data_IF_382094141163
#
_entry.id   IF_382094141163
#
_cell.length_a   1.000
_cell.length_b   1.000
_cell.length_c   1.000
_cell.angle_alpha   90.00
_cell.angle_beta   90.00
_cell.angle_gamma   90.00
#
_symmetry.space_group_name_H-M   'P 1'
#
loop_
_entity.id
_entity.type
_entity.pdbx_description
1 polymer ?
#
# COMPACT_ATOMS: atom_id res chain seq x y z
N UNK A 1 -24.53 -14.33 -39.11
CA UNK A 1 -23.77 -13.43 -39.11
C UNK A 1 -23.73 -12.76 -37.67
N UNK A 2 -25.12 -12.50 -37.01
CA UNK A 2 -25.45 -11.97 -35.88
C UNK A 2 -24.08 -12.76 -34.48
N UNK A 3 -24.22 -13.68 -34.63
CA UNK A 3 -23.15 -14.39 -33.18
C UNK A 3 -22.18 -14.33 -33.40
N UNK A 4 -21.61 -13.86 -34.62
CA UNK A 4 -20.04 -13.89 -34.97
C UNK A 4 -19.26 -12.12 -33.97
N UNK A 5 -20.36 -11.51 -34.04
CA UNK A 5 -20.33 -10.04 -33.68
C UNK A 5 -20.53 -9.87 -31.84
N UNK A 6 -20.80 -10.67 -31.42
CA UNK A 6 -21.02 -10.96 -29.80
C UNK A 6 -19.28 -11.84 -29.54
N UNK A 7 -19.15 -12.92 -29.91
CA UNK A 7 -17.67 -13.15 -29.61
C UNK A 7 -16.78 -12.41 -29.75
N UNK A 8 -16.77 -11.75 -31.09
CA UNK A 8 -15.73 -10.40 -30.89
C UNK A 8 -15.57 -9.28 -30.05
N UNK A 9 -16.75 -9.04 -29.42
CA UNK A 9 -16.91 -8.11 -28.18
C UNK A 9 -16.05 -8.86 -27.08
N UNK A 10 -16.11 -9.65 -26.51
CA UNK A 10 -15.58 -10.67 -25.26
C UNK A 10 -13.97 -10.68 -25.68
N UNK A 11 -13.06 -10.61 -26.98
CA UNK A 11 -11.69 -10.38 -26.52
C UNK A 11 -11.58 -9.02 -26.87
N UNK A 12 -12.05 -8.17 -26.91
CA UNK A 12 -11.93 -6.74 -26.51
C UNK A 12 -10.49 -7.05 -25.13
N UNK A 13 -9.13 -6.76 -25.25
CA UNK A 13 -8.50 -6.39 -23.92
C UNK A 13 -8.68 -5.30 -23.31
N UNK A 14 -9.46 -5.75 -22.08
CA UNK A 14 -9.98 -5.07 -20.62
C UNK A 14 -8.26 -4.05 -20.48
N UNK A 15 -7.90 -2.64 -21.44
CA UNK A 15 -7.44 -1.37 -21.17
C UNK A 15 -7.84 -1.48 -19.74
N UNK A 16 -6.88 -2.15 -18.57
CA UNK A 16 -6.78 -1.44 -17.26
C UNK A 16 -6.05 0.28 -17.93
N UNK A 17 -6.42 0.66 -17.76
CA UNK A 17 -5.45 2.15 -17.41
C UNK A 17 -5.21 2.50 -16.21
N UNK A 18 -4.06 2.67 -16.16
CA UNK A 18 -3.66 2.78 -14.82
C UNK A 18 -4.37 4.03 -14.47
N UNK A 19 -4.96 3.84 -13.24
CA UNK A 19 -5.70 4.94 -12.11
C UNK A 19 -4.94 5.88 -11.44
N UNK A 20 -3.85 6.25 -12.26
CA UNK A 20 -2.87 7.31 -11.36
C UNK A 20 -3.80 7.99 -10.50
N UNK A 21 -3.11 8.36 -9.07
CA UNK A 21 -3.94 9.19 -8.48
C UNK A 21 -3.69 10.42 -8.66
N UNK A 22 -4.38 11.17 -8.74
CA UNK A 22 -5.49 13.03 -9.22
C UNK A 22 -4.71 13.19 -7.68
N UNK A 23 -4.39 14.42 -7.02
CA UNK A 23 -4.13 14.63 -5.90
C UNK A 23 -5.60 16.04 -5.68
N UNK A 24 -5.28 16.81 -6.44
CA UNK A 24 -6.41 17.78 -6.84
C UNK A 24 -7.94 16.69 -6.79
N UNK A 25 -8.14 16.19 -7.15
CA UNK A 25 -9.31 15.18 -7.48
C UNK A 25 -9.65 14.60 -6.54
N UNK A 26 -8.96 13.68 -5.88
CA UNK A 26 -8.77 13.48 -4.31
C UNK A 26 -9.61 13.99 -3.56
N UNK A 27 -8.65 15.18 -3.12
CA UNK A 27 -8.73 16.58 -2.33
C UNK A 27 -10.50 16.67 -2.47
N UNK A 28 -10.60 17.56 -3.88
CA UNK A 28 -12.46 18.16 -4.13
C UNK A 28 -13.29 16.88 -3.56
N UNK A 29 -13.13 15.38 -4.03
CA UNK A 29 -14.19 14.70 -3.81
C UNK A 29 -14.23 13.73 -1.64
N UNK A 30 -12.90 14.37 -1.57
CA UNK A 30 -13.16 13.45 -0.28
C UNK A 30 -13.18 14.48 1.08
N UNK A 31 -13.27 15.58 0.27
CA UNK A 31 -13.85 17.14 1.27
C UNK A 31 -15.00 17.04 1.05
N UNK A 32 -16.17 17.02 0.02
CA UNK A 32 -17.24 17.45 0.00
C UNK A 32 -18.54 16.52 0.20
N UNK A 33 -19.02 16.69 1.29
CA UNK A 33 -19.86 16.41 2.14
C UNK A 33 -21.14 15.66 1.40
N UNK A 34 -21.38 16.14 0.42
CA UNK A 34 -22.19 15.35 -0.76
C UNK A 34 -21.77 14.78 -1.81
N UNK A 35 -20.29 14.63 -2.12
CA UNK A 35 -19.52 13.60 -2.72
C UNK A 35 -19.91 12.08 -1.97
N UNK A 36 -20.14 11.36 -3.26
CA UNK A 36 -20.35 9.48 -2.85
C UNK A 36 -19.05 9.24 -2.08
N UNK A 37 -17.92 9.67 -2.35
CA UNK A 37 -16.39 9.34 -1.83
C UNK A 37 -16.16 10.34 -0.59
N UNK A 38 -17.08 10.86 0.09
CA UNK A 38 -16.52 12.11 1.16
C UNK A 38 -16.00 10.91 1.85
N UNK A 39 -14.78 11.21 2.74
CA UNK A 39 -13.87 10.37 3.41
C UNK A 39 -14.55 9.99 4.76
N UNK A 40 -15.34 10.77 5.30
CA UNK A 40 -16.19 10.16 6.63
C UNK A 40 -16.64 8.79 6.35
N UNK A 41 -17.56 8.91 5.38
CA UNK A 41 -18.39 8.10 5.13
C UNK A 41 -17.97 7.23 4.76
N UNK A 42 -16.73 6.69 3.65
CA UNK A 42 -15.82 5.61 3.13
C UNK A 42 -15.13 5.04 4.49
N UNK A 43 -14.77 5.66 5.03
CA UNK A 43 -13.66 5.19 6.29
C UNK A 43 -14.77 4.56 7.29
N UNK A 44 -16.38 5.22 7.73
CA UNK A 44 -17.21 4.39 7.93
C UNK A 44 -17.62 3.11 7.44
N UNK A 45 -17.59 3.11 6.32
CA UNK A 45 -18.33 2.10 6.10
C UNK A 45 -16.98 0.98 5.71
N UNK A 46 -15.72 1.20 5.54
CA UNK A 46 -14.59 0.73 5.93
C UNK A 46 -14.46 -0.20 7.19
N UNK A 47 -14.74 0.53 8.12
CA UNK A 47 -14.53 0.14 9.77
C UNK A 47 -15.79 -0.68 9.99
N UNK A 48 -17.02 -0.85 9.01
CA UNK A 48 -17.80 -1.36 9.72
C UNK A 48 -18.00 -3.18 8.73
N UNK A 49 -16.56 -3.27 7.64
CA UNK A 49 -16.45 -4.39 6.70
C UNK A 49 -17.29 -4.57 5.75
N UNK A 50 -18.05 -3.06 5.53
CA UNK A 50 -18.94 -3.07 4.08
C UNK A 50 -18.21 -3.33 2.76
N UNK A 51 -19.22 -4.01 1.91
CA UNK A 51 -18.19 -4.04 0.17
C UNK A 51 -18.00 -2.43 -0.11
N UNK A 52 -16.77 -2.53 -0.77
CA UNK A 52 -16.26 -1.36 -1.26
C UNK A 52 -15.93 -1.35 -2.63
N UNK A 53 -16.15 -0.36 -3.49
CA UNK A 53 -16.07 -0.40 -4.83
C UNK A 53 -14.63 -0.66 -4.99
N UNK A 54 -14.12 -0.75 -6.44
CA UNK A 54 -12.21 -0.19 -6.57
C UNK A 54 -12.04 1.00 -6.78
N UNK A 55 -13.14 1.99 -7.06
CA UNK A 55 -13.21 3.52 -6.78
C UNK A 55 -13.29 3.60 -5.32
N UNK A 56 -14.38 3.27 -4.35
CA UNK A 56 -14.54 3.63 -3.08
C UNK A 56 -13.27 3.52 -2.19
N UNK A 57 -12.16 2.15 -2.80
CA UNK A 57 -10.58 2.56 -2.23
C UNK A 57 -9.89 3.38 -2.79
N UNK A 58 -9.97 3.17 -4.13
CA UNK A 58 -8.90 4.14 -4.64
C UNK A 58 -9.62 5.70 -3.88
N UNK A 59 -10.09 6.03 -3.54
CA UNK A 59 -10.67 7.74 -2.56
C UNK A 59 -10.29 7.78 -1.30
N UNK A 60 -10.33 6.11 -0.72
CA UNK A 60 -10.35 5.96 0.72
C UNK A 60 -8.71 5.70 1.03
N UNK A 61 -8.19 5.16 0.25
CA UNK A 61 -6.87 4.85 0.00
C UNK A 61 -5.76 5.93 0.08
N UNK A 62 -5.97 6.81 -0.65
CA UNK A 62 -4.89 8.25 -1.24
C UNK A 62 -5.96 8.78 -0.39
N UNK A 63 -7.07 9.33 -0.16
CA UNK A 63 -7.17 10.61 0.75
C UNK A 63 -6.78 10.06 2.31
N UNK A 64 -6.29 8.54 2.83
CA UNK A 64 -6.01 9.15 3.74
C UNK A 64 -5.05 9.68 4.34
N UNK A 65 -3.92 9.76 3.10
CA UNK A 65 -2.58 10.65 3.22
C UNK A 65 -3.14 12.23 3.24
N UNK A 66 -4.25 12.86 3.62
CA UNK A 66 -4.66 13.98 4.03
C UNK A 66 -5.90 13.67 5.16
N UNK A 67 -5.59 12.88 6.24
CA UNK A 67 -6.08 12.40 7.77
C UNK A 67 -5.37 12.71 8.26
N UNK A 68 -6.13 13.51 9.74
CA UNK A 68 -4.89 13.99 10.46
C UNK A 68 -4.32 12.99 11.57
N UNK A 69 -4.49 11.57 11.47
CA UNK A 69 -3.64 10.34 11.74
C UNK A 69 -2.81 9.73 11.15
N UNK A 70 -2.67 10.33 9.64
CA UNK A 70 -1.61 9.83 8.47
C UNK A 70 -0.46 10.51 9.42
N UNK A 71 0.66 9.42 9.46
CA UNK A 71 1.97 9.55 10.52
C UNK A 71 2.46 7.96 9.46
N UNK A 72 3.27 8.72 8.64
CA UNK A 72 4.00 7.37 7.02
C UNK A 72 5.15 7.19 7.81
N UNK A 73 6.04 8.25 9.03
CA UNK A 73 7.02 7.94 9.22
C UNK A 73 6.83 7.53 10.99
N UNK A 74 5.79 7.55 11.55
CA UNK A 74 5.65 7.20 12.53
C UNK A 74 6.30 5.31 12.71
N UNK A 75 6.84 5.20 13.85
CA UNK A 75 7.15 3.35 14.02
C UNK A 75 6.03 2.95 14.32
N UNK A 76 5.35 1.43 13.53
CA UNK A 76 4.26 0.86 14.07
C UNK A 76 4.77 -0.31 14.64
N UNK A 77 4.93 -0.14 16.27
CA UNK A 77 5.55 -1.29 17.22
C UNK A 77 4.54 -3.04 16.87
N UNK A 78 3.46 -2.59 16.73
CA UNK A 78 2.65 -3.37 17.32
C UNK A 78 2.38 -4.49 15.71
N UNK A 79 3.10 -4.17 14.58
CA UNK A 79 3.61 -5.09 13.19
C UNK A 79 5.02 -5.74 13.81
N UNK A 80 5.62 -5.34 14.32
CA UNK A 80 6.86 -5.89 14.99
C UNK A 80 6.56 -7.27 15.93
N UNK A 81 5.48 -6.45 16.65
CA UNK A 81 4.86 -7.87 17.87
C UNK A 81 3.82 -8.90 17.01
N UNK A 82 3.45 -8.47 16.20
CA UNK A 82 2.79 -9.47 15.01
C UNK A 82 3.65 -10.10 14.23
N UNK A 83 4.70 -9.97 14.00
CA UNK A 83 5.69 -10.96 13.50
C UNK A 83 6.41 -11.86 14.26
N UNK A 84 6.91 -11.58 15.76
CA UNK A 84 6.80 -12.10 17.01
C UNK A 84 5.75 -13.13 16.96
N UNK A 85 4.58 -12.89 17.31
CA UNK A 85 3.25 -14.18 17.59
C UNK A 85 3.32 -14.67 16.32
N UNK A 86 4.22 -14.62 15.32
CA UNK A 86 4.24 -15.76 14.30
C UNK A 86 5.42 -16.98 14.33
N UNK A 87 5.98 -16.53 15.15
CA UNK A 87 7.36 -17.71 15.49
C UNK A 87 6.61 -18.48 16.27
N UNK A 88 6.52 -19.65 15.65
CA UNK A 88 6.12 -21.13 16.28
C UNK A 88 4.51 -21.22 16.09
N UNK A 89 3.85 -20.41 15.50
CA UNK A 89 2.15 -20.39 14.91
C UNK A 89 2.42 -21.45 14.12
N UNK A 90 1.26 -22.63 14.59
CA UNK A 90 1.33 -24.34 13.76
C UNK A 90 0.09 -23.92 12.77
N UNK A 91 0.00 -23.18 11.50
CA UNK A 91 -0.96 -23.13 10.57
C UNK A 91 -2.06 -23.76 10.41
N UNK A 92 -1.86 -25.47 10.32
CA UNK A 92 -2.65 -26.55 10.16
C UNK A 92 -3.31 -26.50 11.19
N UNK A 93 -2.73 -25.71 12.71
CA UNK A 93 -3.60 -26.21 14.17
C UNK A 93 -3.36 -25.26 14.93
N UNK A 94 -3.84 -23.82 14.57
CA UNK A 94 -3.42 -22.80 15.75
C UNK A 94 -4.03 -22.91 17.16
N UNK A 95 -3.51 -22.31 17.98
CA UNK A 95 -4.33 -22.32 19.72
C UNK A 95 -5.11 -21.43 19.51
N UNK A 96 -6.37 -21.12 20.19
CA UNK A 96 -7.42 -20.09 19.78
C UNK A 96 -6.87 -18.94 20.65
N UNK A 97 -6.26 -19.08 22.06
CA UNK A 97 -5.11 -17.77 22.62
C UNK A 97 -4.58 -17.26 21.98
N UNK A 98 -3.53 -17.82 21.28
CA UNK A 98 -2.43 -17.19 19.82
C UNK A 98 -3.55 -16.58 19.03
N UNK A 99 -4.27 -16.75 18.52
CA UNK A 99 -5.31 -16.55 17.35
C UNK A 99 -6.23 -15.35 18.12
N UNK A 100 -6.71 -14.84 19.21
CA UNK A 100 -6.94 -13.82 19.81
C UNK A 100 -5.87 -13.05 20.26
N UNK A 101 -4.84 -13.21 20.36
CA UNK A 101 -3.35 -12.62 20.41
C UNK A 101 -3.21 -11.61 19.21
N UNK A 102 -2.95 -12.59 18.18
CA UNK A 102 -3.11 -12.38 16.87
C UNK A 102 -3.95 -10.95 16.41
N UNK A 103 -5.32 -11.46 17.05
CA UNK A 103 -6.33 -10.18 16.28
C UNK A 103 -6.27 -9.04 17.29
N UNK A 104 -5.91 -9.06 18.17
CA UNK A 104 -5.70 -7.99 19.18
C UNK A 104 -4.43 -6.80 18.49
N UNK A 105 -3.22 -7.29 18.19
CA UNK A 105 -2.08 -6.80 17.36
C UNK A 105 -2.71 -6.21 16.38
N UNK A 106 -3.58 -7.25 15.69
CA UNK A 106 -3.53 -6.67 14.21
C UNK A 106 -4.70 -5.35 14.55
N UNK A 107 -5.58 -5.39 15.69
CA UNK A 107 -6.26 -4.17 15.72
C UNK A 107 -5.30 -2.77 16.26
N UNK A 108 -4.46 -3.75 16.83
CA UNK A 108 -3.53 -1.83 17.39
C UNK A 108 -2.63 -1.25 16.27
N UNK A 109 -2.04 -2.36 15.18
CA UNK A 109 -0.89 -2.32 13.89
C UNK A 109 -2.39 -1.23 13.12
N UNK A 110 -3.52 -1.52 13.09
CA UNK A 110 -4.81 -0.71 11.91
C UNK A 110 -4.75 0.75 12.47
N UNK A 111 -4.37 1.00 13.62
CA UNK A 111 -4.70 2.03 14.58
C UNK A 111 -3.71 3.36 13.88
N UNK A 112 -2.36 2.76 13.88
CA UNK A 112 -1.21 3.59 12.66
C UNK A 112 -1.37 3.07 11.35
N UNK A 113 -1.63 1.97 10.70
CA UNK A 113 -2.21 1.99 9.47
C UNK A 113 -3.18 0.92 9.14
N UNK A 114 -4.48 1.84 9.16
CA UNK A 114 -5.69 0.81 8.64
C UNK A 114 -5.60 0.18 7.33
N UNK A 115 -4.40 0.37 6.49
CA UNK A 115 -4.17 -0.32 5.18
C UNK A 115 -3.21 -0.91 5.16
N UNK A 116 -2.94 -1.64 5.90
CA UNK A 116 -1.46 -2.02 6.32
C UNK A 116 -1.74 -3.85 5.64
N UNK A 117 -1.23 -4.13 4.29
CA UNK A 117 -1.17 -5.40 3.79
C UNK A 117 -0.97 -6.97 4.53
N UNK A 118 0.16 -6.61 4.81
CA UNK A 118 0.46 -7.71 5.95
C UNK A 118 -0.95 -7.77 7.07
N UNK A 119 -1.34 -6.88 7.87
CA UNK A 119 -1.94 -6.75 9.11
C UNK A 119 -3.57 -7.28 8.25
N UNK A 120 -3.54 -6.63 7.42
CA UNK A 120 -5.23 -7.42 6.78
C UNK A 120 -5.15 -9.12 6.50
N UNK A 121 -3.95 -9.18 6.07
CA UNK A 121 -3.49 -10.90 6.01
C UNK A 121 -3.73 -11.79 7.26
N UNK A 122 -3.25 -11.31 8.06
CA UNK A 122 -3.36 -12.15 9.41
C UNK A 122 -4.55 -12.13 10.06
N UNK A 123 -5.28 -10.87 9.60
CA UNK A 123 -6.96 -10.75 10.13
C UNK A 123 -7.41 -12.05 9.15
N UNK A 124 -7.31 -11.79 7.93
CA UNK A 124 -7.89 -13.35 7.47
C UNK A 124 -7.63 -14.16 7.62
N UNK A 125 -6.46 -14.80 8.18
CA UNK A 125 -6.16 -15.89 8.71
C UNK A 125 -6.84 -16.06 9.75
N UNK A 126 -6.65 -15.32 10.55
CA UNK A 126 -6.86 -15.48 11.84
C UNK A 126 -8.41 -16.00 12.00
N UNK A 127 -9.17 -15.03 11.20
CA UNK A 127 -10.71 -15.34 11.38
C UNK A 127 -11.28 -16.51 10.75
N UNK A 128 -10.18 -16.88 9.89
CA UNK A 128 -10.94 -18.15 8.78
C UNK A 128 -10.23 -19.56 9.86
N UNK A 129 -9.42 -18.89 10.65
CA UNK A 129 -8.77 -20.36 11.76
C UNK A 129 -9.81 -20.42 12.77
N UNK A 130 -10.20 -19.26 13.22
CA UNK A 130 -11.27 -19.52 14.26
C UNK A 130 -12.47 -19.73 13.31
N UNK A 131 -13.31 -19.75 12.34
CA UNK A 131 -14.32 -20.52 12.02
C UNK A 131 -15.42 -19.25 11.49
N UNK A 132 -14.80 -18.32 11.27
CA UNK A 132 -15.52 -16.78 11.16
C UNK A 132 -15.44 -16.42 9.76
N UNK A 133 -16.12 -17.03 8.90
CA UNK A 133 -16.64 -16.86 7.63
C UNK A 133 -16.59 -15.12 7.20
N UNK A 134 -17.56 -14.59 7.39
CA UNK A 134 -18.08 -13.43 7.56
C UNK A 134 -17.13 -12.41 7.71
N UNK A 135 -16.12 -12.49 8.67
CA UNK A 135 -14.85 -11.81 8.84
C UNK A 135 -13.93 -12.03 7.97
N UNK A 136 -13.64 -13.72 7.49
CA UNK A 136 -12.46 -13.84 6.92
C UNK A 136 -12.54 -13.54 5.30
N UNK A 137 -14.32 -13.12 5.02
CA UNK A 137 -14.03 -12.77 3.87
C UNK A 137 -14.17 -11.16 3.52
N UNK A 138 -14.98 -10.52 4.68
CA UNK A 138 -14.68 -8.89 4.51
C UNK A 138 -13.28 -8.43 4.23
N UNK A 139 -12.34 -9.05 5.54
CA UNK A 139 -11.36 -8.59 5.66
C UNK A 139 -10.25 -9.01 4.49
N UNK A 140 -10.53 -10.42 3.72
CA UNK A 140 -9.63 -10.78 2.42
C UNK A 140 -10.25 -9.65 1.08
N UNK A 141 -11.69 -9.17 1.28
CA UNK A 141 -11.97 -7.85 0.73
C UNK A 141 -11.11 -6.80 0.69
N UNK A 142 -10.96 -6.57 2.10
CA UNK A 142 -10.31 -4.99 2.13
C UNK A 142 -8.84 -5.43 1.85
N UNK A 143 -7.91 -6.44 2.24
CA UNK A 143 -6.54 -6.76 1.57
C UNK A 143 -6.70 -6.72 0.15
N UNK A 144 -7.51 -7.07 -0.75
CA UNK A 144 -7.46 -7.53 -2.36
C UNK A 144 -8.02 -5.82 -2.65
N UNK A 145 -8.92 -4.87 -2.05
CA UNK A 145 -9.43 -3.85 -2.70
C UNK A 145 -7.89 -2.79 -2.06
N UNK A 146 -7.10 -2.97 -1.36
CA UNK A 146 -5.64 -2.11 -1.01
C UNK A 146 -5.26 -2.76 -1.64
N UNK A 147 -4.64 -3.96 -2.20
CA UNK A 147 -3.54 -4.90 -3.10
C UNK A 147 -3.89 -3.95 -4.77
N UNK A 148 -5.08 -4.23 -5.17
CA UNK A 148 -5.47 -3.76 -6.45
C UNK A 148 -5.53 -2.48 -6.39
N UNK A 149 -6.22 -1.38 -5.68
CA UNK A 149 -5.49 0.09 -5.55
C UNK A 149 -4.17 0.41 -6.06
N UNK A 150 -3.27 -0.44 -5.45
CA UNK A 150 -2.18 0.11 -5.39
C UNK A 150 -0.93 -0.72 -6.32
N UNK A 151 -1.31 -1.47 -7.26
CA UNK A 151 -1.06 -1.92 -8.40
C UNK A 151 -1.88 -1.52 -9.60
N UNK A 152 -3.05 -0.97 -9.91
CA UNK A 152 -3.51 -0.26 -10.39
C UNK A 152 -3.16 1.02 -10.81
N UNK A 153 -2.45 1.76 -10.04
CA UNK A 153 -2.08 3.13 -10.29
C UNK A 153 -0.88 3.20 -10.74
N UNK A 154 0.03 2.02 -11.53
CA UNK A 154 1.39 2.00 -12.35
C UNK A 154 1.32 0.69 -12.55
N UNK A 155 2.13 0.51 -13.66
CA UNK A 155 2.82 -1.17 -13.75
C UNK A 155 3.84 -1.64 -12.99
N UNK A 156 4.69 -0.39 -11.97
CA UNK A 156 5.82 -0.37 -11.36
C UNK A 156 6.82 -1.34 -12.72
N UNK A 157 6.68 -1.01 -13.61
CA UNK A 157 8.16 -1.67 -14.64
C UNK A 157 9.18 -0.40 -14.87
N UNK A 158 9.02 0.63 -14.99
CA UNK A 158 9.32 1.96 -14.87
C UNK A 158 9.25 2.92 -14.34
N UNK A 159 10.14 3.96 -14.24
CA UNK A 159 10.39 4.90 -13.42
C UNK A 159 9.43 6.08 -13.77
N UNK A 160 8.76 5.82 -14.61
CA UNK A 160 7.46 6.91 -15.35
C UNK A 160 6.32 6.19 -14.94
N UNK A 161 6.02 4.69 -14.66
CA UNK A 161 4.70 4.41 -14.62
C UNK A 161 4.76 3.69 -13.00
N UNK A 162 5.25 4.53 -12.13
CA UNK A 162 5.51 3.55 -10.51
C UNK A 162 4.07 3.63 -10.41
N UNK A 163 4.25 2.24 -9.19
CA UNK A 163 3.18 1.72 -8.48
C UNK A 163 2.85 3.09 -7.05
N UNK A 164 1.93 3.58 -6.56
CA UNK A 164 1.91 4.78 -5.81
C UNK A 164 1.23 4.16 -4.64
N UNK A 165 2.07 4.42 -3.04
CA UNK A 165 2.00 3.88 -2.18
C UNK A 165 1.67 5.19 -1.22
N UNK A 166 1.25 4.86 -0.03
CA UNK A 166 0.79 5.82 1.30
C UNK A 166 1.92 5.89 2.56
N UNK A 167 2.30 4.34 2.71
CA UNK A 167 3.21 3.41 3.53
C UNK A 167 4.35 2.95 2.89
N UNK A 168 5.59 3.20 3.52
CA UNK A 168 6.90 2.46 3.34
C UNK A 168 6.77 0.97 3.25
N UNK A 169 5.96 0.11 4.08
CA UNK A 169 5.91 -1.08 4.18
C UNK A 169 5.06 -1.27 3.35
N UNK A 170 3.90 -1.05 2.61
CA UNK A 170 3.21 -1.36 1.63
C UNK A 170 4.14 -2.14 0.02
N UNK A 171 5.35 -0.99 -0.34
CA UNK A 171 6.11 -1.64 -1.53
C UNK A 171 6.26 -2.59 -1.08
N UNK A 172 6.97 -3.29 0.30
CA UNK A 172 6.99 -4.62 0.18
C UNK A 172 6.24 -5.63 -0.04
N UNK A 173 5.29 -5.31 0.68
CA UNK A 173 3.75 -6.32 0.96
C UNK A 173 3.12 -6.60 0.16
N UNK A 174 3.36 -5.42 -1.42
CA UNK A 174 2.83 -5.69 -2.99
C UNK A 174 3.72 -6.70 -3.25
N UNK A 175 4.98 -6.79 -3.11
CA UNK A 175 5.78 -7.46 -3.92
C UNK A 175 5.64 -8.96 -3.04
N UNK A 176 5.65 -8.80 -1.57
CA UNK A 176 5.17 -10.31 -1.08
C UNK A 176 3.96 -11.14 -2.12
N UNK A 177 2.81 -10.08 -1.82
CA UNK A 177 1.34 -10.67 -2.14
C UNK A 177 1.64 -10.82 -3.93
N UNK A 178 2.71 -10.62 -4.60
CA UNK A 178 2.66 -11.47 -5.82
C UNK A 178 3.46 -12.54 -5.50
N UNK A 179 4.02 -12.84 -4.47
CA UNK A 179 5.10 -14.45 -4.06
C UNK A 179 5.95 -13.96 -4.61
N UNK A 180 6.60 -12.94 -4.43
CA UNK A 180 7.87 -12.56 -5.22
C UNK A 180 8.83 -11.88 -4.08
N UNK A 181 10.42 -12.06 -3.66
CA UNK A 181 11.24 -11.37 -2.79
C UNK A 181 11.64 -10.37 -3.25
N UNK A 182 11.81 -9.23 -2.45
CA UNK A 182 12.29 -7.79 -2.78
C UNK A 182 13.90 -7.76 -2.25
N UNK A 183 14.58 -7.35 -2.60
CA UNK A 183 15.74 -7.19 -1.84
C UNK A 183 15.42 -5.55 -1.57
N UNK A 184 16.90 -4.94 -0.86
CA UNK A 184 16.65 -3.72 0.12
C UNK A 184 16.53 -2.53 -1.61
N UNK A 185 15.30 -1.69 -1.20
CA UNK A 185 14.94 -0.61 -1.81
C UNK A 185 15.87 0.25 -1.98
N UNK A 186 16.33 0.79 -3.08
CA UNK A 186 17.21 1.77 -4.26
C UNK A 186 16.56 3.00 -4.62
N UNK A 187 16.96 4.29 -4.10
CA UNK A 187 16.45 5.66 -4.18
C UNK A 187 17.22 5.89 -5.99
N UNK A 188 16.39 5.52 -6.97
CA UNK A 188 16.27 6.38 -8.15
C UNK A 188 16.02 7.57 -8.54
N UNK A 189 14.87 8.74 -7.70
CA UNK A 189 15.08 9.81 -8.11
C UNK A 189 14.18 10.59 -6.71
N UNK A 190 13.89 11.59 -6.37
CA UNK A 190 13.79 12.31 -5.46
C UNK A 190 12.67 11.49 -4.81
N UNK A 191 11.49 10.98 -5.09
CA UNK A 191 9.87 10.34 -5.13
C UNK A 191 10.35 8.89 -5.35
N UNK A 192 10.81 8.62 -6.32
CA UNK A 192 10.62 6.98 -6.73
C UNK A 192 11.70 5.71 -6.37
N UNK A 193 11.33 5.09 -5.74
CA UNK A 193 12.46 4.00 -5.16
C UNK A 193 12.21 2.62 -5.77
N UNK A 194 13.29 1.87 -6.18
CA UNK A 194 13.28 0.56 -6.75
C UNK A 194 13.27 0.05 -5.76
N UNK A 195 12.91 -1.62 -5.94
CA UNK A 195 12.67 -2.73 -5.05
C UNK A 195 13.52 -3.79 -6.22
N UNK A 196 14.78 -4.26 -6.48
CA UNK A 196 14.67 -5.32 -7.01
C UNK A 196 14.67 -6.28 -6.45
N UNK A 197 14.13 -7.59 -7.42
CA UNK A 197 13.97 -8.48 -7.26
C UNK A 197 14.93 -9.75 -6.39
N UNK A 198 15.16 -10.51 -5.38
CA UNK A 198 16.31 -11.99 -5.36
C UNK A 198 16.21 -12.51 -6.63
N UNK A 199 14.86 -12.95 -7.41
CA UNK A 199 14.70 -13.80 -8.33
C UNK A 199 14.20 -13.41 -9.58
N UNK A 200 14.85 -12.93 -10.57
CA UNK A 200 13.85 -11.94 -11.98
C UNK A 200 12.51 -12.85 -12.29
N UNK A 201 11.24 -12.24 -11.92
CA UNK A 201 10.09 -12.90 -12.61
C UNK A 201 9.92 -13.40 -14.01
N UNK A 202 10.11 -14.31 -14.68
CA UNK A 202 9.74 -14.64 -16.40
C UNK A 202 8.03 -14.22 -16.41
N UNK A 203 8.38 -13.51 -17.67
CA UNK A 203 6.73 -13.29 -18.08
C UNK A 203 7.14 -13.17 -19.53
N UNK A 204 6.06 -13.45 -20.02
CA UNK A 204 5.82 -13.56 -21.93
C UNK A 204 6.72 -12.81 -23.07
N UNK A 205 7.14 -11.94 -22.78
CA UNK A 205 7.82 -10.19 -23.06
C UNK A 205 8.97 -9.97 -22.56
N UNK A 206 9.88 -10.90 -21.57
CA UNK A 206 10.72 -10.43 -20.55
C UNK A 206 10.66 -11.16 -19.33
N UNK A 207 11.62 -10.62 -18.71
CA UNK A 207 12.22 -10.33 -17.29
C UNK A 207 11.69 -9.13 -16.67
N UNK A 208 10.96 -9.78 -15.15
CA UNK A 208 10.64 -8.45 -14.63
C UNK A 208 12.00 -8.71 -13.52
N UNK A 209 12.47 -7.58 -13.44
CA UNK A 209 14.09 -7.49 -12.32
C UNK A 209 13.43 -6.77 -11.20
N UNK A 210 12.47 -6.09 -10.94
CA UNK A 210 11.78 -5.29 -9.57
C UNK A 210 10.77 -4.29 -10.30
N UNK A 211 10.67 -3.28 -9.07
CA UNK A 211 9.58 -3.18 -9.23
C UNK A 211 9.57 -1.22 -8.65
N UNK A 212 9.18 -0.02 -9.47
CA UNK A 212 9.11 0.91 -8.87
C UNK A 212 7.93 1.03 -8.53
N UNK A 213 8.08 2.39 -7.09
CA UNK A 213 7.04 2.64 -6.29
C UNK A 213 7.23 4.00 -6.61
N UNK A 214 6.52 4.91 -6.18
CA UNK A 214 6.41 6.48 -5.96
C UNK A 214 5.42 6.33 -4.29
N UNK A 215 6.46 7.32 -3.66
CA UNK A 215 6.86 7.80 -2.27
C UNK A 215 6.42 9.20 -2.20
N UNK A 216 6.17 10.03 -2.77
CA UNK A 216 5.87 11.18 -3.11
C UNK A 216 4.81 11.76 -2.18
N UNK A 217 3.94 10.84 -1.19
CA UNK A 217 2.72 10.93 -0.42
C UNK A 217 3.52 10.90 0.59
N UNK A 218 4.62 10.25 1.00
CA UNK A 218 5.13 9.62 2.41
C UNK A 218 5.65 10.96 2.39
N UNK A 219 7.14 11.34 1.46
CA UNK A 219 8.15 12.65 1.65
C UNK A 219 7.68 13.91 1.67
N UNK A 220 5.99 13.75 1.40
CA UNK A 220 5.37 15.56 1.42
C UNK A 220 5.67 15.93 3.04
N UNK A 221 5.04 14.11 3.78
CA UNK A 221 4.95 14.72 4.97
C UNK A 221 5.81 14.27 6.33
N UNK A 222 7.17 14.44 5.46
CA UNK A 222 8.19 13.79 6.42
C UNK A 222 8.74 15.29 6.49
N UNK A 223 8.68 15.43 7.98
CA UNK A 223 9.36 16.13 8.73
C UNK A 223 10.88 16.72 8.24
N UNK A 224 10.58 18.37 8.40
CA UNK A 224 12.10 18.54 8.18
C UNK A 224 12.71 18.32 8.83
N UNK A 225 13.57 17.54 8.21
CA UNK A 225 15.00 16.60 8.85
C UNK A 225 16.14 17.47 8.99
N UNK A 226 16.02 18.06 9.91
CA UNK A 226 17.18 19.07 10.62
C UNK A 226 18.15 18.70 10.28
N UNK A 227 18.75 16.93 10.32
CA UNK A 227 19.80 16.61 9.66
C UNK A 227 20.17 16.81 8.50
N UNK A 228 19.55 16.81 7.68
CA UNK A 228 19.27 16.78 6.43
C UNK A 228 19.17 18.20 5.51
N UNK A 229 18.57 19.95 6.74
CA UNK A 229 19.27 20.96 6.21
C UNK A 229 20.67 21.20 6.95
N UNK A 230 20.85 20.35 8.25
CA UNK A 230 22.38 20.78 8.22
C UNK A 230 23.50 20.15 7.24
N UNK A 231 23.70 19.19 6.86
CA UNK A 231 24.41 18.93 5.56
C UNK A 231 24.46 19.56 4.20
N UNK A 232 23.25 19.78 4.28
CA UNK A 232 22.91 21.09 3.00
C UNK A 232 23.73 22.41 3.21
N UNK A 233 23.44 22.65 4.20
CA UNK A 233 23.94 24.09 4.79
C UNK A 233 25.59 24.14 4.83
N UNK A 234 25.65 23.02 5.58
CA UNK A 234 27.39 22.34 5.88
C UNK A 234 27.96 22.66 4.18
N UNK A 235 27.58 21.78 3.10
CA UNK A 235 28.15 21.89 2.19
C UNK A 235 28.21 23.32 1.23
N UNK A 236 27.29 23.95 1.03
CA UNK A 236 26.96 25.74 1.06
C UNK A 236 28.00 26.24 1.58
N UNK A 237 28.01 26.11 2.95
CA UNK A 237 29.32 26.98 3.77
C UNK A 237 30.58 26.74 3.66
N UNK A 238 31.01 25.72 3.28
CA UNK A 238 31.79 24.97 3.29
C UNK A 238 32.78 25.55 1.79
N UNK A 239 31.58 25.38 0.82
CA UNK A 239 31.97 25.82 -0.50
C UNK A 239 32.14 27.44 -0.54
N UNK A 240 31.73 28.22 0.16
CA UNK A 240 31.87 29.41 0.44
C UNK A 240 32.91 30.00 1.32
N UNK A 241 33.39 29.43 2.31
CA UNK A 241 34.14 29.44 2.81
C UNK A 241 35.65 29.13 2.03
N UNK A 242 35.83 28.56 1.43
CA UNK A 242 37.10 28.05 0.68
C UNK A 242 37.46 29.35 -0.37
N UNK A 243 36.35 30.14 -0.92
CA UNK A 243 36.35 30.63 -2.17
C UNK A 243 36.68 31.89 -1.98
N UNK A 244 36.85 32.56 -0.41
CA UNK A 244 37.21 34.01 0.02
C UNK A 244 38.11 33.72 0.90
N UNK A 245 39.31 32.83 1.48
CA UNK A 245 40.15 33.03 1.81
C UNK A 245 41.46 32.96 0.51
#
# INVERSE_FOLDING_TARGET
>A
MKRFIIALMLLLPKFVWAQIPDEEDILRKIMDGASPYYYANLQMRYNNLEQLTDEDYHYLYYGYAYHENYKPTATNTAVTDLYASMIGLNPDNPDQKQLEYIISICNESMLVDPFNPTTLNMLVFAYGAKGDKAKEEAYHRHLQGVLNTIMNSGDGRSEKYPMHIIMFSHAVDVVSALGLEGKRAEIISRNVEYIPLVEPRKVPDGRIKGFYFDYSRIYRNKPDDVTFKKKRTWQFNNLGVREYK
#
